data_IF_915880552560
#
_entry.id   IF_915880552560
#
_cell.length_a   1.000
_cell.length_b   1.000
_cell.length_c   1.000
_cell.angle_alpha   90.00
_cell.angle_beta   90.00
_cell.angle_gamma   90.00
#
_symmetry.space_group_name_H-M   'P 1'
#
loop_
_entity.id
_entity.type
_entity.pdbx_description
1 polymer ?
#
# COMPACT_ATOMS: atom_id res chain seq x y z
N UNK A 1 -17.14 0.61 22.44
CA UNK A 1 -15.92 0.15 22.61
C UNK A 1 -15.18 0.17 21.56
N UNK A 2 -15.92 0.25 20.25
CA UNK A 2 -14.89 0.16 18.77
C UNK A 2 -14.64 1.19 18.44
N UNK A 3 -14.91 2.67 19.51
CA UNK A 3 -13.92 3.96 18.41
C UNK A 3 -12.64 4.12 19.75
N UNK A 4 -12.78 3.06 20.85
CA UNK A 4 -11.53 3.95 21.68
C UNK A 4 -10.23 2.47 20.81
N UNK A 5 -10.66 1.27 20.24
CA UNK A 5 -9.63 0.50 19.93
C UNK A 5 -9.51 0.79 18.48
N UNK A 6 -9.96 1.85 17.35
CA UNK A 6 -9.81 2.45 16.88
C UNK A 6 -8.85 3.55 16.71
N UNK A 7 -9.19 4.45 18.13
CA UNK A 7 -8.16 5.34 18.38
C UNK A 7 -6.98 4.96 18.64
N UNK A 8 -6.71 3.97 19.29
CA UNK A 8 -5.30 3.89 19.88
C UNK A 8 -4.71 3.06 19.03
N UNK A 9 -5.23 1.96 17.70
CA UNK A 9 -4.40 2.29 16.33
C UNK A 9 -4.22 3.41 15.25
N UNK A 10 -4.94 4.13 15.51
CA UNK A 10 -4.54 5.41 14.72
C UNK A 10 -3.39 5.97 15.14
N UNK A 11 -3.45 6.44 16.59
CA UNK A 11 -2.34 6.54 17.28
C UNK A 11 -0.97 5.93 17.16
N UNK A 12 -0.92 4.66 16.73
CA UNK A 12 0.27 4.04 16.77
C UNK A 12 0.59 3.44 14.92
N UNK A 13 -0.38 4.26 14.36
CA UNK A 13 0.16 4.07 12.89
C UNK A 13 0.55 5.47 12.86
N UNK A 14 0.10 6.41 13.20
CA UNK A 14 0.80 7.44 12.79
C UNK A 14 2.03 8.48 13.15
N UNK A 15 2.34 8.05 14.35
CA UNK A 15 3.43 7.67 16.06
C UNK A 15 4.77 7.97 14.69
N UNK A 16 5.37 9.30 14.57
CA UNK A 16 6.74 9.21 14.07
C UNK A 16 7.92 7.75 14.62
N UNK A 17 8.45 7.14 13.85
CA UNK A 17 9.24 6.26 14.21
C UNK A 17 8.86 5.17 14.48
N UNK A 18 7.04 4.99 14.68
CA UNK A 18 6.24 3.75 14.98
C UNK A 18 6.90 2.24 13.87
N UNK A 19 6.72 1.31 15.20
CA UNK A 19 7.54 -0.01 14.71
C UNK A 19 6.59 -0.85 13.49
N UNK A 20 5.29 -0.14 13.37
CA UNK A 20 4.61 -1.15 13.13
C UNK A 20 4.70 -0.93 11.18
N UNK A 21 4.65 -1.96 10.33
CA UNK A 21 5.04 -2.20 9.29
C UNK A 21 3.72 -2.57 8.28
N UNK A 22 2.91 -1.67 7.26
CA UNK A 22 2.26 -2.79 6.52
C UNK A 22 2.29 -3.67 5.95
N UNK A 23 1.71 -4.76 5.61
CA UNK A 23 1.74 -6.35 5.05
C UNK A 23 2.14 -6.48 4.12
N UNK A 24 2.38 -5.27 3.02
CA UNK A 24 2.82 -5.31 1.55
C UNK A 24 4.48 -5.07 1.98
N UNK A 25 4.97 -3.69 2.86
CA UNK A 25 6.04 -3.88 2.82
C UNK A 25 6.99 -5.32 3.42
N UNK A 26 6.44 -5.80 4.41
CA UNK A 26 6.96 -7.08 4.93
C UNK A 26 7.30 -8.01 3.79
N UNK A 27 6.07 -8.20 2.51
CA UNK A 27 6.48 -9.06 1.87
C UNK A 27 7.02 -8.59 0.77
N UNK A 28 7.32 -7.16 0.26
CA UNK A 28 8.25 -6.80 -0.46
C UNK A 28 10.08 -6.99 0.46
N UNK A 29 10.01 -6.74 1.46
CA UNK A 29 11.40 -6.57 2.38
C UNK A 29 11.51 -8.67 2.12
N UNK A 30 10.64 -9.45 1.94
CA UNK A 30 10.99 -10.62 2.23
C UNK A 30 10.87 -11.74 0.86
N UNK A 31 11.19 -10.52 -0.49
CA UNK A 31 11.04 -11.05 -1.66
C UNK A 31 10.10 -11.95 -1.89
N UNK A 32 8.60 -11.64 -1.64
CA UNK A 32 7.63 -12.53 -1.78
C UNK A 32 6.87 -11.36 -2.40
N UNK A 33 5.71 -12.07 -2.95
CA UNK A 33 4.40 -12.21 -3.63
C UNK A 33 3.81 -11.62 -3.02
N UNK A 34 3.14 -9.87 -3.55
CA UNK A 34 2.63 -8.64 -3.10
C UNK A 34 1.15 -8.73 -3.70
N UNK A 35 0.62 -8.03 -3.17
CA UNK A 35 -1.32 -7.63 -3.69
C UNK A 35 -1.53 -6.58 -4.31
N UNK A 36 -0.26 -6.39 -4.81
CA UNK A 36 -0.07 -4.75 -5.55
C UNK A 36 -1.10 -4.84 -6.81
N UNK A 37 -1.33 -5.50 -7.19
CA UNK A 37 -2.49 -5.07 -8.52
C UNK A 37 -4.05 -4.94 -7.76
N UNK A 38 -4.12 -5.74 -6.82
CA UNK A 38 -5.84 -5.87 -6.16
C UNK A 38 -5.64 -4.72 -5.17
N UNK A 39 -4.85 -3.39 -4.66
CA UNK A 39 -4.67 -2.82 -4.33
C UNK A 39 -4.31 -1.55 -4.80
N UNK A 40 -3.13 -1.23 -5.14
CA UNK A 40 -2.70 -0.17 -5.88
C UNK A 40 -3.05 0.07 -7.41
N UNK A 41 -2.92 -1.13 -7.66
CA UNK A 41 -3.57 -1.53 -9.26
C UNK A 41 -5.03 -1.21 -9.17
N UNK A 42 -6.52 -1.71 -8.74
CA UNK A 42 -7.38 -1.04 -8.43
C UNK A 42 -7.54 0.33 -7.73
N UNK A 43 -6.82 0.71 -7.26
CA UNK A 43 -7.29 2.05 -6.53
C UNK A 43 -7.10 3.34 -8.29
N UNK A 44 -5.72 3.09 -8.49
CA UNK A 44 -5.54 3.65 -9.48
C UNK A 44 -6.19 3.45 -11.26
N UNK A 45 -6.82 2.56 -11.07
CA UNK A 45 -8.25 2.20 -12.05
C UNK A 45 -9.25 3.11 -11.57
N UNK A 46 -9.32 2.96 -10.70
CA UNK A 46 -10.48 3.96 -10.02
C UNK A 46 -10.29 5.02 -10.28
N UNK A 47 -9.30 5.57 -9.62
CA UNK A 47 -8.81 7.15 -10.56
C UNK A 47 -8.72 7.35 -11.60
N UNK A 48 -8.77 6.85 -12.53
CA UNK A 48 -8.38 6.87 -13.62
C UNK A 48 -9.49 7.00 -14.20
N UNK A 49 -10.78 6.27 -14.09
CA UNK A 49 -11.77 6.21 -14.87
C UNK A 49 -12.81 7.28 -13.94
N UNK A 50 -12.39 8.16 -12.86
CA UNK A 50 -12.66 9.19 -12.41
C UNK A 50 -12.14 10.07 -12.52
N UNK A 51 -11.36 10.30 -13.53
CA UNK A 51 -10.35 11.35 -14.62
C UNK A 51 -9.26 12.14 -13.30
N UNK A 52 -9.18 11.26 -12.70
CA UNK A 52 -7.89 11.87 -11.03
C UNK A 52 -6.98 12.23 -11.53
N UNK A 53 -6.14 12.78 -11.75
CA UNK A 53 -4.60 12.80 -12.03
C UNK A 53 -3.96 11.73 -10.31
N UNK A 54 -3.49 10.96 -10.79
CA UNK A 54 -2.60 10.72 -9.56
C UNK A 54 -1.14 10.38 -9.47
N UNK A 55 -0.60 11.27 -10.21
CA UNK A 55 0.72 10.61 -10.21
C UNK A 55 1.88 9.78 -9.26
N UNK A 56 1.12 9.57 -8.20
CA UNK A 56 1.82 8.92 -6.89
C UNK A 56 1.43 7.51 -6.80
N UNK A 57 0.07 7.22 -7.01
CA UNK A 57 -0.30 6.01 -7.10
C UNK A 57 0.29 5.53 -8.55
N UNK A 58 0.56 6.27 -9.68
CA UNK A 58 0.87 5.70 -10.96
C UNK A 58 2.58 5.33 -10.92
N UNK A 59 3.17 6.30 -9.81
CA UNK A 59 4.87 5.74 -9.92
C UNK A 59 4.49 4.32 -8.44
N UNK A 60 4.15 4.44 -7.42
CA UNK A 60 3.69 3.05 -6.67
C UNK A 60 3.57 1.66 -7.70
N UNK A 61 2.63 1.79 -8.51
CA UNK A 61 1.79 1.01 -9.50
C UNK A 61 3.20 0.58 -10.35
N UNK A 62 4.02 1.51 -11.37
CA UNK A 62 5.00 1.10 -11.70
C UNK A 62 5.93 0.19 -10.99
N UNK A 63 6.63 0.99 -9.88
CA UNK A 63 6.92 0.12 -9.28
C UNK A 63 7.15 -1.47 -8.54
N UNK A 64 5.81 -1.68 -8.19
CA UNK A 64 5.31 -2.55 -7.96
C UNK A 64 5.07 -3.96 -8.94
N UNK A 65 4.86 -3.47 -9.98
CA UNK A 65 5.14 -4.22 -11.37
C UNK A 65 6.57 -4.41 -11.74
N UNK A 66 7.70 -3.87 -11.29
CA UNK A 66 8.75 -4.01 -11.63
C UNK A 66 9.35 -4.86 -10.71
N UNK A 67 8.68 -5.03 -9.40
CA UNK A 67 9.24 -5.89 -8.29
C UNK A 67 8.64 -7.30 -8.64
N UNK A 68 7.29 -7.00 -8.84
CA UNK A 68 6.95 -8.44 -9.44
C UNK A 68 7.36 -9.35 -10.20
N UNK A 69 8.20 -8.14 -11.60
CA UNK A 69 8.83 -8.99 -12.24
C UNK A 69 10.05 -9.36 -12.11
N UNK A 70 10.34 -9.54 -11.09
CA UNK A 70 11.87 -9.70 -10.65
C UNK A 70 11.57 -10.92 -9.38
N UNK A 71 10.63 -11.01 -9.25
CA UNK A 71 10.02 -12.77 -8.67
C UNK A 71 10.02 -13.76 -9.70
N UNK A 72 10.71 -14.82 -8.91
CA UNK A 72 11.13 -15.88 -9.99
C UNK A 72 9.75 -17.34 -9.63
#
# INVERSE_FOLDING_TARGET
>A
MAGAARAVALATLTQAGSPVKASMLRDLEAGQRVEAAHIVGDMLHRAQAAGLATPLLAAAWCHLQAYESTLR
#
